data_IF_178194790583
#
_entry.id   IF_178194790583
#
_cell.length_a   1.000
_cell.length_b   1.000
_cell.length_c   1.000
_cell.angle_alpha   90.00
_cell.angle_beta   90.00
_cell.angle_gamma   90.00
#
_symmetry.space_group_name_H-M   'P 1'
#
loop_
_entity.id
_entity.type
_entity.pdbx_description
1 polymer ?
#
# COMPACT_ATOMS: atom_id res chain seq x y z
N UNK A 1 -8.47 11.03 4.90
CA UNK A 1 -8.09 10.96 3.19
C UNK A 1 -6.98 12.29 3.23
N UNK A 2 -6.45 12.22 1.99
CA UNK A 2 -5.66 13.37 1.86
C UNK A 2 -6.57 14.41 1.29
N UNK A 3 -5.78 15.37 1.56
CA UNK A 3 -6.45 16.81 1.56
C UNK A 3 -6.54 17.37 -0.23
N UNK A 4 -5.17 16.69 -0.35
CA UNK A 4 -4.69 16.72 -1.82
C UNK A 4 -5.80 15.71 -2.84
N UNK A 5 -6.30 15.90 -4.19
CA UNK A 5 -6.48 14.93 -5.19
C UNK A 5 -5.04 14.17 -5.49
N UNK A 6 -5.03 12.77 -5.27
CA UNK A 6 -4.02 12.26 -5.25
C UNK A 6 -3.76 11.35 -6.52
N UNK A 7 -5.03 11.24 -7.21
CA UNK A 7 -4.96 9.93 -8.36
C UNK A 7 -5.86 10.67 -9.55
N UNK A 8 -5.80 10.38 -10.99
CA UNK A 8 -6.56 10.56 -11.80
C UNK A 8 -8.09 10.29 -11.61
N UNK A 9 -8.22 9.25 -10.75
CA UNK A 9 -9.68 8.56 -10.60
C UNK A 9 -10.28 10.01 -9.67
N UNK A 10 -9.51 10.77 -8.48
CA UNK A 10 -10.14 11.60 -7.98
C UNK A 10 -10.14 12.41 -8.38
N UNK A 11 -10.71 12.68 -9.81
CA UNK A 11 -10.88 14.26 -10.78
C UNK A 11 -12.52 14.36 -10.72
N UNK A 12 -12.99 15.83 -10.12
CA UNK A 12 -14.39 16.24 -9.82
C UNK A 12 -14.53 15.95 -8.70
N UNK A 13 -13.68 14.71 -7.41
CA UNK A 13 -14.33 15.02 -6.12
C UNK A 13 -13.86 16.50 -5.61
N UNK A 14 -14.77 17.01 -4.42
CA UNK A 14 -14.81 17.85 -3.81
C UNK A 14 -14.48 17.29 -2.60
N UNK A 15 -13.44 17.95 -1.60
CA UNK A 15 -12.96 17.79 -0.29
C UNK A 15 -13.24 18.46 0.99
N UNK A 16 -13.69 18.02 1.59
CA UNK A 16 -14.14 18.92 2.77
C UNK A 16 -13.51 18.53 4.15
N UNK A 17 -13.30 19.51 5.59
CA UNK A 17 -13.53 19.09 6.48
C UNK A 17 -14.83 19.00 7.74
N UNK A 18 -14.94 17.91 7.90
CA UNK A 18 -15.82 17.69 8.88
C UNK A 18 -15.91 17.83 10.08
N UNK A 19 -16.51 19.47 10.60
CA UNK A 19 -16.80 19.35 11.97
C UNK A 19 -17.76 18.33 12.37
N UNK A 20 -17.74 17.55 13.55
CA UNK A 20 -18.89 16.23 14.11
C UNK A 20 -18.87 17.27 15.66
N UNK A 21 -19.82 17.45 16.21
CA UNK A 21 -20.59 17.79 17.51
C UNK A 21 -20.75 16.33 18.50
N UNK A 22 -20.38 15.79 19.07
CA UNK A 22 -20.21 14.69 20.06
C UNK A 22 -21.10 14.68 21.02
N UNK A 23 -21.79 15.81 21.40
CA UNK A 23 -22.86 16.08 22.07
C UNK A 23 -24.75 15.89 21.16
N UNK A 24 -24.20 16.07 19.71
CA UNK A 24 -25.26 15.60 19.22
C UNK A 24 -24.85 14.65 18.54
N UNK A 25 -24.68 13.33 19.09
CA UNK A 25 -24.37 12.01 18.17
C UNK A 25 -23.40 12.28 17.52
N UNK A 26 -22.59 13.31 17.22
CA UNK A 26 -21.42 13.09 16.29
C UNK A 26 -22.17 13.49 14.79
N UNK A 27 -23.18 14.26 14.68
CA UNK A 27 -23.56 14.75 13.58
C UNK A 27 -22.85 16.04 13.38
N UNK A 28 -22.75 16.27 11.81
CA UNK A 28 -21.83 17.09 11.17
C UNK A 28 -22.12 18.42 11.31
N UNK A 29 -21.85 19.20 12.17
CA UNK A 29 -22.17 20.71 12.38
C UNK A 29 -21.70 21.93 11.47
N UNK A 30 -20.59 21.58 10.64
CA UNK A 30 -19.91 22.43 9.69
C UNK A 30 -18.87 21.28 8.56
N UNK A 31 -19.24 21.86 7.64
CA UNK A 31 -18.12 21.35 6.73
C UNK A 31 -17.22 22.88 6.08
N UNK A 32 -16.09 22.79 5.75
CA UNK A 32 -15.35 23.39 5.79
C UNK A 32 -14.41 22.93 4.70
N UNK A 33 -14.82 23.39 3.35
CA UNK A 33 -14.01 23.17 1.72
C UNK A 33 -12.91 22.77 1.92
N UNK A 34 -12.18 22.24 1.33
CA UNK A 34 -10.61 21.82 0.99
C UNK A 34 -11.14 22.25 -0.55
N UNK A 35 -9.75 23.28 -0.65
CA UNK A 35 -9.37 23.51 -2.03
C UNK A 35 -8.09 24.35 -2.00
N UNK A 36 -6.85 22.89 -1.82
CA UNK A 36 -5.40 23.20 -1.85
C UNK A 36 -5.00 21.97 -2.76
N UNK A 37 -4.05 22.62 -3.38
CA UNK A 37 -2.76 21.41 -4.15
C UNK A 37 -3.61 21.67 -5.54
N UNK A 38 -3.13 20.72 -5.98
CA UNK A 38 -3.18 20.47 -7.54
C UNK A 38 -4.62 19.46 -7.90
N UNK A 39 -5.35 19.79 -9.13
CA UNK A 39 -6.34 18.93 -9.14
C UNK A 39 -6.03 18.15 -10.31
N UNK A 40 -6.60 16.81 -10.66
CA UNK A 40 -6.86 16.24 -11.47
C UNK A 40 -8.13 16.49 -12.56
N UNK A 41 -8.30 16.87 -13.92
CA UNK A 41 -9.09 16.53 -15.06
C UNK A 41 -9.04 15.81 -15.98
N UNK A 42 -10.19 15.21 -16.13
CA UNK A 42 -10.65 14.53 -17.32
C UNK A 42 -11.44 14.66 -18.16
N UNK A 43 -11.35 14.86 -19.47
CA UNK A 43 -12.79 14.36 -20.16
C UNK A 43 -11.86 14.71 -22.22
N UNK A 44 -13.07 14.38 -22.45
CA UNK A 44 -13.13 14.67 -24.05
C UNK A 44 -12.97 15.75 -24.55
N UNK A 45 -11.90 15.43 -25.73
CA UNK A 45 -11.71 16.87 -26.63
C UNK A 45 -12.30 17.49 -26.80
N UNK A 46 -13.90 17.03 -27.13
CA UNK A 46 -15.13 18.20 -27.72
C UNK A 46 -15.47 18.88 -26.47
N UNK A 47 -15.51 18.45 -24.79
CA UNK A 47 -15.42 19.19 -23.75
C UNK A 47 -14.51 20.20 -23.21
N UNK A 48 -13.57 20.39 -23.59
CA UNK A 48 -12.67 21.14 -23.46
C UNK A 48 -12.62 22.75 -23.30
N UNK A 49 -13.81 23.12 -23.71
CA UNK A 49 -14.65 24.74 -23.86
C UNK A 49 -15.20 24.61 -22.72
N UNK A 50 -16.11 24.15 -21.75
CA UNK A 50 -15.90 24.13 -20.19
C UNK A 50 -15.24 23.92 -19.21
N UNK A 51 -13.96 23.20 -19.27
CA UNK A 51 -12.71 23.38 -18.21
C UNK A 51 -11.59 24.63 -18.44
N UNK A 52 -11.69 25.21 -19.37
CA UNK A 52 -10.79 26.04 -19.19
C UNK A 52 -10.90 27.19 -18.24
N UNK A 53 -12.13 27.15 -17.91
CA UNK A 53 -12.10 28.49 -16.76
C UNK A 53 -12.21 27.91 -15.15
N UNK A 54 -11.64 26.36 -15.14
CA UNK A 54 -12.05 25.93 -13.71
C UNK A 54 -10.11 25.24 -13.58
N UNK A 55 -9.25 25.16 -14.32
CA UNK A 55 -8.16 24.93 -14.41
C UNK A 55 -6.99 26.00 -14.06
N UNK A 56 -5.91 25.46 -12.77
CA UNK A 56 -5.45 26.61 -12.14
C UNK A 56 -3.60 26.17 -12.37
N UNK A 57 -2.80 26.94 -12.21
CA UNK A 57 -1.07 26.77 -13.00
C UNK A 57 -0.92 25.49 -11.76
N UNK A 58 -0.27 25.15 -12.27
CA UNK A 58 -0.23 23.35 -12.08
C UNK A 58 -0.78 22.12 -11.91
N UNK A 59 -1.95 22.20 -12.36
CA UNK A 59 -3.29 21.17 -12.60
C UNK A 59 -3.00 20.25 -13.56
N UNK A 60 -3.42 19.14 -13.52
CA UNK A 60 -3.43 18.04 -14.46
C UNK A 60 -4.41 17.65 -15.46
N UNK A 61 -4.32 17.73 -16.43
CA UNK A 61 -5.31 17.67 -17.86
C UNK A 61 -5.43 16.50 -18.33
N UNK A 62 -6.07 15.53 -18.44
CA UNK A 62 -6.07 14.50 -19.37
C UNK A 62 -7.12 14.62 -20.27
N UNK A 63 -6.91 14.68 -21.62
CA UNK A 63 -7.63 14.68 -22.55
C UNK A 63 -7.92 13.67 -23.17
N UNK A 64 -8.83 13.08 -23.41
CA UNK A 64 -9.49 11.52 -24.58
C UNK A 64 -9.43 12.46 -26.18
N UNK A 65 -8.51 12.03 -26.86
CA UNK A 65 -9.06 12.25 -28.28
C UNK A 65 -10.01 10.60 -28.63
N UNK A 66 -10.40 10.85 -29.83
CA UNK A 66 -11.21 9.72 -30.50
C UNK A 66 -9.55 9.50 -31.83
N UNK A 67 -10.01 7.93 -32.06
CA UNK A 67 -9.36 7.44 -32.55
C UNK A 67 -8.96 7.70 -34.29
N UNK A 68 -9.81 8.08 -34.44
CA UNK A 68 -9.65 9.35 -36.22
C UNK A 68 -9.14 10.24 -36.11
N UNK A 69 -9.19 10.84 -34.77
CA UNK A 69 -8.56 12.30 -34.85
C UNK A 69 -6.81 12.08 -33.92
N UNK A 70 -6.88 10.97 -33.38
CA UNK A 70 -5.28 10.68 -32.99
C UNK A 70 -4.72 9.92 -34.12
N UNK A 71 -5.21 9.04 -35.16
CA UNK A 71 -4.45 8.59 -36.39
C UNK A 71 -4.20 9.78 -37.09
N UNK A 72 -5.21 10.80 -37.16
CA UNK A 72 -4.63 11.93 -38.21
C UNK A 72 -3.73 12.76 -37.55
N UNK A 73 -3.42 12.88 -36.11
CA UNK A 73 -2.69 13.29 -36.10
C UNK A 73 -0.90 12.70 -35.43
N UNK A 74 -1.18 11.19 -35.89
CA UNK A 74 0.00 10.34 -35.82
C UNK A 74 0.36 10.66 -37.37
N UNK A 75 0.09 10.63 -38.42
CA UNK A 75 0.40 10.78 -39.59
C UNK A 75 0.95 11.93 -39.73
N UNK A 76 0.55 13.02 -39.38
CA UNK A 76 1.20 14.22 -39.90
C UNK A 76 2.34 14.79 -38.85
N UNK A 77 2.30 13.80 -37.82
CA UNK A 77 3.73 14.03 -37.12
C UNK A 77 4.90 13.08 -37.56
N UNK A 78 4.34 11.84 -38.31
CA UNK A 78 5.21 11.10 -39.23
C UNK A 78 6.10 11.82 -40.29
N UNK A 79 5.18 12.81 -41.13
CA UNK A 79 5.05 13.45 -42.08
C UNK A 79 6.25 14.40 -42.27
N UNK A 80 6.52 14.76 -41.03
CA UNK A 80 7.15 16.48 -40.64
C UNK A 80 6.47 17.20 -40.85
N UNK A 81 5.07 17.42 -41.22
CA UNK A 81 4.40 18.37 -41.69
C UNK A 81 4.16 19.43 -39.96
N UNK A 82 4.43 20.47 -39.39
CA UNK A 82 3.73 20.95 -38.38
C UNK A 82 2.14 21.32 -38.81
N UNK A 83 1.55 21.09 -37.38
CA UNK A 83 0.30 21.29 -37.45
C UNK A 83 -0.39 22.72 -38.06
N UNK A 84 -0.35 22.96 -39.13
CA UNK A 84 -0.66 24.21 -39.69
C UNK A 84 -2.54 24.26 -39.78
N UNK A 85 -2.75 22.90 -39.47
CA UNK A 85 -4.70 22.79 -39.33
C UNK A 85 -4.54 23.63 -37.78
N UNK A 86 -5.49 24.55 -37.93
CA UNK A 86 -5.94 25.15 -37.18
C UNK A 86 -7.76 24.14 -36.72
N UNK A 87 -7.60 23.37 -35.86
CA UNK A 87 -8.28 22.30 -34.93
C UNK A 87 -7.95 23.38 -33.59
N UNK A 88 -9.29 23.44 -33.60
CA UNK A 88 -10.10 24.28 -32.26
C UNK A 88 -9.22 24.05 -30.75
N UNK A 89 -9.16 22.39 -30.88
CA UNK A 89 -8.85 21.77 -29.86
C UNK A 89 -7.22 21.89 -29.57
N UNK A 90 -6.59 21.59 -30.71
CA UNK A 90 -4.84 22.01 -30.81
C UNK A 90 -4.46 23.42 -30.07
N UNK A 91 -5.59 24.55 -30.44
CA UNK A 91 -4.98 25.99 -29.99
C UNK A 91 -5.31 25.52 -27.98
N UNK A 92 -6.32 24.97 -27.97
CA UNK A 92 -7.17 25.42 -26.39
C UNK A 92 -6.00 24.27 -25.81
N UNK A 93 -5.37 23.24 -26.06
CA UNK A 93 -4.42 22.27 -25.42
C UNK A 93 -3.12 23.58 -25.16
N UNK A 94 -2.73 24.23 -26.17
CA UNK A 94 -1.60 25.46 -26.15
C UNK A 94 -2.00 26.00 -24.75
N UNK A 95 -2.98 26.35 -25.06
CA UNK A 95 -3.85 27.59 -24.33
C UNK A 95 -3.73 27.33 -22.72
N UNK A 96 -4.11 25.80 -22.23
CA UNK A 96 -3.56 24.93 -21.02
C UNK A 96 -2.41 25.25 -20.51
N UNK A 97 -1.48 24.64 -21.87
CA UNK A 97 -0.06 24.80 -20.59
C UNK A 97 0.50 26.31 -21.22
N UNK A 98 -0.53 27.21 -21.69
CA UNK A 98 0.03 28.68 -21.30
C UNK A 98 -0.20 28.94 -19.99
N UNK A 99 -1.01 28.45 -19.62
CA UNK A 99 -1.68 28.62 -18.17
C UNK A 99 -1.18 27.85 -16.83
N UNK A 100 0.17 26.95 -17.50
CA UNK A 100 0.88 26.59 -16.95
C UNK A 100 0.36 24.90 -15.90
N UNK A 101 -0.57 24.14 -16.57
CA UNK A 101 -1.11 23.49 -16.48
C UNK A 101 -0.30 22.18 -17.41
N UNK A 102 -0.03 21.19 -16.70
CA UNK A 102 0.32 19.80 -17.19
C UNK A 102 -0.58 18.97 -17.96
N UNK A 103 -0.68 19.23 -19.79
CA UNK A 103 -1.75 17.91 -20.36
C UNK A 103 -1.17 16.92 -20.86
N UNK A 104 -1.73 16.09 -20.48
CA UNK A 104 -1.49 14.58 -20.90
C UNK A 104 -2.81 14.37 -22.49
N UNK A 105 -2.32 13.91 -23.95
CA UNK A 105 -3.60 13.03 -24.83
C UNK A 105 -3.26 12.05 -24.54
N UNK A 106 -4.62 11.52 -24.25
CA UNK A 106 -4.80 9.83 -24.69
C UNK A 106 -5.32 9.34 -25.59
N UNK A 107 -5.56 8.46 -26.21
CA UNK A 107 -6.36 7.80 -26.87
C UNK A 107 -7.56 7.12 -26.42
N UNK A 108 -8.71 7.38 -26.81
CA UNK A 108 -10.30 6.79 -26.73
C UNK A 108 -9.44 5.46 -26.64
N UNK A 109 -9.54 4.62 -26.29
CA UNK A 109 -9.38 3.12 -26.47
C UNK A 109 -11.19 2.79 -26.97
N UNK A 110 -11.49 2.01 -27.82
CA UNK A 110 -12.73 1.26 -28.34
C UNK A 110 -13.61 0.72 -26.74
N UNK A 111 -14.36 1.73 -26.48
CA UNK A 111 -15.72 2.01 -25.00
C UNK A 111 -15.93 0.33 -25.89
N UNK A 112 -16.05 -1.13 -24.44
CA UNK A 112 -16.98 -1.94 -24.93
C UNK A 112 -18.12 -0.97 -24.31
N UNK A 113 -19.04 -1.38 -25.09
CA UNK A 113 -20.62 -0.81 -24.73
C UNK A 113 -20.83 -1.32 -23.54
N UNK A 114 -21.37 -0.05 -22.37
CA UNK A 114 -21.65 -0.16 -21.08
C UNK A 114 -23.21 -0.86 -21.88
N UNK A 115 -23.30 -2.21 -21.77
CA UNK A 115 -24.75 -2.68 -21.94
C UNK A 115 -25.23 -2.95 -20.24
N UNK A 116 -25.87 -2.15 -19.61
CA UNK A 116 -26.66 -2.88 -18.61
C UNK A 116 -26.50 -3.64 -17.84
N UNK A 117 -25.72 -3.34 -16.55
CA UNK A 117 -25.78 -4.38 -15.82
C UNK A 117 -26.24 -3.02 -14.48
N UNK A 118 -27.80 -3.17 -14.34
CA UNK A 118 -27.81 -2.76 -13.13
C UNK A 118 -27.39 -2.99 -11.52
N UNK A 119 -27.50 -1.36 -10.65
CA UNK A 119 -26.89 -2.15 -9.50
C UNK A 119 -28.13 -2.72 -9.11
N UNK A 120 -27.60 -4.17 -8.31
CA UNK A 120 -28.38 -4.89 -7.13
C UNK A 120 -27.98 -4.07 -6.25
N UNK A 121 -29.44 -3.66 -5.77
CA UNK A 121 -30.27 -2.66 -4.33
C UNK A 121 -29.35 -3.20 -3.49
N UNK A 122 -29.20 -2.83 -2.47
CA UNK A 122 -28.72 -2.81 -0.77
C UNK A 122 -28.97 -4.14 -0.55
N UNK A 123 -28.15 -5.38 -0.25
CA UNK A 123 -28.73 -6.41 0.04
C UNK A 123 -27.83 -6.90 1.65
N UNK A 124 -29.15 -6.53 2.47
CA UNK A 124 -28.63 -7.04 4.09
C UNK A 124 -27.55 -7.50 4.44
N UNK A 125 -26.87 -7.46 5.24
CA UNK A 125 -25.90 -7.86 5.99
C UNK A 125 -26.06 -9.75 6.00
N UNK A 126 -24.66 -10.24 4.94
CA UNK A 126 -24.17 -11.63 5.73
C UNK A 126 -22.49 -11.24 5.50
N UNK A 127 -22.76 -12.47 6.94
CA UNK A 127 -20.61 -12.31 6.61
C UNK A 127 -20.22 -12.05 5.70
N UNK A 128 -18.43 -11.82 5.64
CA UNK A 128 -18.13 -11.72 4.19
C UNK A 128 -17.60 -13.29 4.05
N UNK A 129 -18.65 -14.16 3.30
CA UNK A 129 -17.48 -15.20 2.97
C UNK A 129 -15.91 -15.32 2.37
N UNK A 130 -14.92 -15.72 3.27
CA UNK A 130 -14.05 -15.69 2.78
C UNK A 130 -13.81 -16.11 1.17
N UNK A 131 -13.53 -14.94 0.74
CA UNK A 131 -13.21 -15.23 -0.91
C UNK A 131 -11.66 -16.50 -1.18
N UNK A 132 -12.38 -17.77 -1.80
CA UNK A 132 -11.42 -18.75 -1.57
C UNK A 132 -10.34 -18.00 -2.38
N UNK A 133 -8.99 -18.22 -1.78
CA UNK A 133 -7.56 -17.84 -2.02
C UNK A 133 -7.59 -17.83 -3.58
N UNK A 134 -7.57 -17.55 -4.58
CA UNK A 134 -7.15 -17.39 -5.88
C UNK A 134 -5.66 -18.26 -5.56
N UNK A 135 -5.92 -19.42 -6.09
CA UNK A 135 -4.99 -20.87 -6.23
C UNK A 135 -4.15 -20.03 -7.90
N UNK A 136 -3.14 -19.22 -6.90
CA UNK A 136 -2.23 -18.81 -8.22
C UNK A 136 -0.55 -19.44 -8.33
N UNK A 137 -1.02 -20.73 -9.03
CA UNK A 137 0.58 -21.78 -9.37
C UNK A 137 1.15 -21.00 -9.57
N UNK A 138 2.26 -21.25 -10.18
CA UNK A 138 3.17 -20.69 -11.11
C UNK A 138 2.76 -21.11 -13.28
N UNK A 139 2.51 -22.15 -12.75
CA UNK A 139 1.04 -22.85 -14.04
C UNK A 139 0.26 -22.27 -14.57
N UNK A 140 -0.77 -21.41 -13.69
CA UNK A 140 -1.70 -20.98 -13.40
C UNK A 140 -1.55 -19.66 -14.36
N UNK A 141 -0.43 -19.12 -13.36
CA UNK A 141 -0.01 -17.58 -13.67
C UNK A 141 0.22 -17.13 -15.16
N UNK A 142 1.12 -18.49 -15.64
CA UNK A 142 1.52 -18.86 -17.49
C UNK A 142 0.72 -18.91 -18.02
N UNK A 143 -0.28 -19.41 -17.57
CA UNK A 143 -1.58 -19.93 -18.49
C UNK A 143 -2.38 -18.54 -18.86
N UNK A 144 -2.55 -17.66 -17.52
CA UNK A 144 -3.32 -16.62 -17.82
C UNK A 144 -2.62 -15.17 -18.15
N UNK A 145 -1.46 -15.46 -18.37
CA UNK A 145 -0.46 -14.34 -19.11
C UNK A 145 -0.22 -14.51 -20.29
N UNK A 146 -0.06 -15.76 -20.89
CA UNK A 146 -0.66 -16.61 -22.40
C UNK A 146 -1.74 -16.07 -22.94
N UNK A 147 -2.44 -16.44 -22.48
CA UNK A 147 -3.99 -16.38 -22.70
C UNK A 147 -4.54 -14.29 -22.45
N UNK A 148 -4.13 -13.81 -22.00
CA UNK A 148 -3.94 -12.42 -21.93
C UNK A 148 -3.24 -11.61 -23.03
N UNK A 149 -1.81 -12.13 -23.33
CA UNK A 149 -1.20 -11.59 -24.34
C UNK A 149 -1.92 -12.14 -25.96
N UNK A 150 -2.81 -13.30 -26.03
CA UNK A 150 -3.48 -13.99 -27.22
C UNK A 150 -4.51 -12.91 -27.52
N UNK A 151 -5.36 -12.68 -26.57
CA UNK A 151 -6.84 -11.61 -25.96
C UNK A 151 -5.96 -9.98 -26.64
N UNK A 152 -4.91 -10.01 -26.01
CA UNK A 152 -4.32 -8.08 -26.16
C UNK A 152 -4.38 -8.08 -27.62
N UNK A 153 -3.51 -8.67 -28.52
CA UNK A 153 -3.15 -9.22 -30.05
C UNK A 153 -1.67 -8.76 -29.97
N UNK A 154 -1.09 -8.92 -28.62
CA UNK A 154 -0.32 -8.32 -28.51
C UNK A 154 1.22 -9.27 -28.88
N UNK A 155 0.69 -10.88 -29.46
CA UNK A 155 1.46 -12.13 -30.04
C UNK A 155 0.47 -12.69 -30.54
N UNK A 156 0.74 -12.77 -31.69
CA UNK A 156 -0.54 -14.34 -32.62
C UNK A 156 0.65 -16.20 -32.00
N UNK A 157 0.29 -16.37 -30.73
CA UNK A 157 0.80 -17.72 -30.38
C UNK A 157 -0.33 -18.63 -30.55
N UNK A 158 0.36 -19.80 -30.23
CA UNK A 158 -0.70 -20.86 -30.12
C UNK A 158 -0.29 -21.33 -28.09
N UNK A 159 -1.22 -20.82 -27.78
CA UNK A 159 -1.47 -20.79 -26.47
C UNK A 159 -0.98 -22.30 -26.14
N UNK A 160 -1.65 -22.88 -25.95
CA UNK A 160 -1.63 -24.82 -25.41
C UNK A 160 0.05 -24.91 -25.68
N UNK A 161 0.65 -24.90 -27.44
CA UNK A 161 2.31 -25.00 -27.34
C UNK A 161 2.97 -24.28 -26.64
N UNK A 162 3.06 -22.81 -26.57
CA UNK A 162 3.77 -22.14 -25.96
C UNK A 162 3.96 -22.51 -24.06
N UNK A 163 2.40 -22.32 -23.88
CA UNK A 163 2.28 -22.84 -22.29
C UNK A 163 3.06 -24.48 -22.38
N UNK A 164 3.03 -25.69 -23.01
CA UNK A 164 2.99 -26.66 -22.94
C UNK A 164 5.12 -26.56 -22.88
N UNK A 165 5.95 -25.69 -23.88
CA UNK A 165 6.96 -25.25 -23.27
C UNK A 165 7.71 -24.69 -22.11
N UNK A 166 6.66 -23.34 -22.00
CA UNK A 166 7.18 -22.68 -20.97
C UNK A 166 6.88 -23.69 -19.18
N UNK A 167 5.78 -24.25 -19.32
CA UNK A 167 5.72 -25.71 -18.74
C UNK A 167 7.28 -26.77 -18.15
N UNK A 168 7.47 -27.36 -19.37
CA UNK A 168 8.65 -27.97 -19.17
C UNK A 168 10.12 -26.88 -18.62
N UNK A 169 10.04 -25.97 -18.90
CA UNK A 169 10.88 -25.47 -18.16
C UNK A 169 10.57 -24.41 -17.02
N UNK A 170 9.70 -24.63 -16.47
CA UNK A 170 9.34 -24.33 -15.12
C UNK A 170 9.60 -25.50 -14.24
N UNK A 171 9.20 -26.82 -14.45
CA UNK A 171 9.06 -28.10 -13.85
C UNK A 171 11.00 -28.81 -13.50
N UNK A 172 11.62 -28.27 -15.01
CA UNK A 172 13.31 -28.34 -14.78
C UNK A 172 13.82 -27.04 -13.71
N UNK A 173 12.95 -26.17 -13.20
CA UNK A 173 13.50 -25.56 -12.52
C UNK A 173 12.95 -25.41 -10.94
N UNK A 174 11.82 -25.90 -10.74
CA UNK A 174 10.93 -25.63 -9.70
C UNK A 174 10.62 -27.17 -9.19
N UNK A 175 11.04 -28.26 -9.74
CA UNK A 175 10.70 -29.55 -9.65
C UNK A 175 9.13 -29.45 -10.00
N UNK A 176 8.54 -30.89 -9.40
CA UNK A 176 7.36 -31.43 -9.36
C UNK A 176 6.26 -30.36 -9.01
N UNK A 177 7.12 -29.43 -7.58
CA UNK A 177 6.40 -28.77 -6.95
C UNK A 177 5.52 -27.60 -7.67
N UNK A 178 5.59 -27.16 -9.28
CA UNK A 178 5.37 -25.94 -9.79
C UNK A 178 3.33 -26.07 -9.74
N UNK A 179 3.14 -27.07 -10.04
CA UNK A 179 1.62 -27.60 -10.07
C UNK A 179 1.20 -27.40 -8.49
N UNK A 180 1.48 -27.02 -7.39
CA UNK A 180 1.20 -27.06 -5.74
C UNK A 180 0.91 -25.90 -5.68
N UNK A 181 0.08 -25.07 -4.81
CA UNK A 181 -0.04 -23.56 -4.43
C UNK A 181 1.01 -23.80 -3.58
N UNK A 182 1.88 -23.11 -2.82
CA UNK A 182 2.50 -23.03 -1.23
C UNK A 182 1.31 -22.07 -0.58
N UNK A 183 0.57 -23.41 0.03
CA UNK A 183 -0.15 -23.90 0.80
C UNK A 183 -0.60 -23.08 2.03
N UNK A 184 0.37 -22.95 2.77
CA UNK A 184 -0.20 -22.02 3.69
C UNK A 184 -0.23 -20.66 3.75
N UNK A 185 -1.32 -20.56 3.92
CA UNK A 185 -1.88 -18.94 3.81
C UNK A 185 -2.04 -18.74 5.42
N UNK A 186 -0.96 -17.66 5.93
CA UNK A 186 -1.42 -17.74 7.11
C UNK A 186 -1.96 -16.32 7.67
N UNK A 187 -2.37 -16.80 8.77
CA UNK A 187 -3.81 -16.10 9.32
C UNK A 187 -3.06 -15.03 10.80
N UNK A 188 -2.68 -14.15 10.75
CA UNK A 188 -2.25 -13.78 11.52
C UNK A 188 -3.04 -12.81 12.72
N UNK A 189 -4.04 -12.81 13.53
CA UNK A 189 -4.67 -12.31 14.89
C UNK A 189 -4.06 -11.53 15.47
N UNK A 190 -3.77 -10.02 16.11
CA UNK A 190 -3.30 -8.85 16.94
C UNK A 190 -4.39 -9.00 18.02
N UNK A 191 -4.29 -9.89 19.19
CA UNK A 191 -5.13 -9.83 20.19
C UNK A 191 -5.03 -8.21 21.49
N UNK A 192 -3.44 -7.72 21.94
CA UNK A 192 -2.99 -6.85 22.64
C UNK A 192 -1.80 -6.73 22.33
N UNK A 193 -1.18 -5.57 22.01
CA UNK A 193 0.14 -5.43 22.22
C UNK A 193 0.47 -4.27 23.54
N UNK A 194 1.90 -4.75 24.66
CA UNK A 194 1.93 -4.17 25.68
C UNK A 194 3.24 -3.63 25.46
N UNK A 195 3.48 -2.46 25.34
CA UNK A 195 4.87 -1.79 25.77
C UNK A 195 5.22 -1.07 26.85
N UNK A 196 6.12 -0.84 27.30
CA UNK A 196 7.37 -0.14 28.79
C UNK A 196 8.11 -0.02 27.79
N UNK A 197 8.62 1.24 28.08
CA UNK A 197 10.22 2.04 28.00
C UNK A 197 10.29 2.42 26.51
N UNK A 198 9.04 2.05 26.15
CA UNK A 198 9.36 1.90 24.06
C UNK A 198 8.93 3.10 24.06
N UNK A 199 10.03 4.40 22.86
CA UNK A 199 9.58 5.59 22.01
C UNK A 199 9.35 6.53 23.40
N UNK A 200 8.27 7.15 23.07
CA UNK A 200 7.98 7.86 24.13
C UNK A 200 7.01 7.64 25.35
N UNK A 201 7.35 6.08 25.23
CA UNK A 201 5.68 5.52 26.37
C UNK A 201 7.36 5.26 27.59
N UNK A 202 7.20 5.72 28.52
CA UNK A 202 8.07 5.50 29.78
C UNK A 202 7.50 4.61 30.74
N UNK A 203 6.20 4.54 30.82
CA UNK A 203 5.16 3.69 31.31
C UNK A 203 4.98 2.74 31.18
N UNK A 204 4.19 1.46 31.34
CA UNK A 204 3.94 0.81 30.90
C UNK A 204 2.38 1.07 30.08
N UNK A 205 1.92 0.73 28.56
CA UNK A 205 1.07 0.56 27.77
C UNK A 205 0.14 -0.32 27.85
N UNK A 206 -0.77 -0.39 27.80
CA UNK A 206 -1.91 -1.97 27.02
C UNK A 206 -2.86 -1.35 25.62
N UNK A 207 -2.86 -1.65 24.73
CA UNK A 207 -3.18 -1.29 23.43
C UNK A 207 -4.30 -2.71 23.28
N UNK A 208 -5.55 -2.90 24.24
CA UNK A 208 -6.25 -4.11 23.26
C UNK A 208 -7.03 -3.91 22.15
N UNK A 209 -6.45 -4.64 20.73
CA UNK A 209 -6.50 -4.89 19.36
C UNK A 209 -8.11 -5.56 19.50
N UNK A 210 -8.37 -6.52 20.18
CA UNK A 210 -9.29 -8.07 19.87
C UNK A 210 -11.01 -7.38 19.82
N UNK A 211 -11.99 -7.85 18.64
CA UNK A 211 -13.09 -7.50 18.49
C UNK A 211 -13.17 -5.57 18.54
N UNK A 212 -12.28 -5.27 17.86
CA UNK A 212 -12.79 -3.38 17.64
C UNK A 212 -12.87 -3.34 16.64
N UNK A 213 -12.51 -3.99 15.63
CA UNK A 213 -13.34 -3.85 13.88
C UNK A 213 -12.16 -2.53 13.45
N UNK A 214 -13.02 -1.33 13.37
CA UNK A 214 -12.03 -0.37 12.59
C UNK A 214 -12.28 0.92 13.70
N UNK A 215 -10.17 0.79 14.16
CA UNK A 215 -10.04 1.93 15.30
C UNK A 215 -9.07 2.94 15.40
N UNK A 216 -9.62 4.15 15.06
CA UNK A 216 -9.23 5.45 15.22
C UNK A 216 -8.43 5.92 16.82
N UNK A 217 -6.94 5.52 16.27
CA UNK A 217 -5.58 6.20 17.31
C UNK A 217 -6.08 8.00 17.53
N UNK A 218 -5.66 8.18 18.64
CA UNK A 218 -5.99 9.59 18.74
C UNK A 218 -4.66 10.07 19.84
N UNK A 219 -4.12 11.03 19.71
CA UNK A 219 -3.18 12.01 20.51
C UNK A 219 -3.27 13.36 20.50
N UNK A 220 -2.71 13.49 21.80
CA UNK A 220 -2.13 15.03 21.64
C UNK A 220 -1.11 15.32 22.31
N UNK A 221 -0.42 16.03 21.75
CA UNK A 221 1.01 16.81 22.66
C UNK A 221 0.71 18.00 22.98
N UNK A 222 1.40 18.66 24.16
CA UNK A 222 0.99 19.68 24.65
C UNK A 222 2.22 20.00 26.06
N UNK A 223 2.45 20.78 26.75
CA UNK A 223 3.10 21.25 27.71
C UNK A 223 2.24 20.81 28.99
N UNK A 224 3.07 20.51 30.13
CA UNK A 224 2.63 19.84 31.04
C UNK A 224 1.48 21.05 31.77
N UNK A 225 1.87 22.10 32.12
CA UNK A 225 1.28 23.66 32.95
C UNK A 225 0.01 23.60 31.66
N UNK A 226 0.22 23.21 30.27
CA UNK A 226 -1.32 24.00 29.64
C UNK A 226 -2.54 22.60 29.91
N UNK A 227 -1.70 21.46 30.31
CA UNK A 227 -2.74 20.33 30.56
C UNK A 227 -3.39 20.49 31.96
N UNK A 228 -2.77 20.81 32.96
CA UNK A 228 -3.21 21.08 34.60
C UNK A 228 -4.05 22.50 34.55
N UNK A 229 -3.70 23.46 34.08
CA UNK A 229 -4.65 23.99 34.34
C UNK A 229 -5.93 25.10 33.25
N UNK A 230 -6.41 24.22 32.36
CA UNK A 230 -7.27 24.15 31.79
C UNK A 230 -7.36 25.31 30.53
N UNK A 231 -5.68 25.73 29.89
CA UNK A 231 -5.25 26.63 29.12
C UNK A 231 -5.85 26.28 27.49
N UNK A 232 -6.16 27.36 26.78
CA UNK A 232 -6.59 27.72 25.91
C UNK A 232 -6.26 26.52 24.48
N UNK A 233 -7.56 25.80 24.18
CA UNK A 233 -7.28 24.06 23.77
C UNK A 233 -6.97 24.50 22.34
N UNK A 234 -6.16 25.53 21.69
CA UNK A 234 -5.68 26.03 20.45
C UNK A 234 -4.60 25.47 19.79
N UNK A 235 -3.40 25.09 21.28
CA UNK A 235 -2.05 24.41 21.08
C UNK A 235 -1.58 23.09 21.15
N UNK A 236 -2.54 21.95 20.57
CA UNK A 236 -2.46 21.02 20.93
C UNK A 236 -2.03 20.13 19.83
N UNK A 237 -0.63 20.05 19.42
CA UNK A 237 -0.30 19.20 18.37
C UNK A 237 -0.59 17.78 18.56
N UNK A 238 -1.30 17.19 17.13
CA UNK A 238 -1.23 15.63 17.39
C UNK A 238 0.09 14.91 17.18
N UNK A 239 1.04 15.76 16.60
CA UNK A 239 2.38 15.09 15.94
C UNK A 239 2.94 15.00 17.53
N UNK A 240 4.17 14.03 17.10
CA UNK A 240 4.88 13.80 18.91
C UNK A 240 4.15 12.89 19.64
N UNK A 241 2.84 12.69 19.79
CA UNK A 241 1.97 11.86 20.86
C UNK A 241 2.41 10.32 20.78
N UNK A 242 3.34 10.16 20.06
CA UNK A 242 3.10 8.32 20.26
C UNK A 242 2.68 7.30 19.21
N UNK A 243 1.71 7.82 18.41
CA UNK A 243 0.87 7.31 18.09
C UNK A 243 1.20 6.16 16.88
N UNK A 244 2.39 6.57 16.59
CA UNK A 244 3.02 5.50 15.13
C UNK A 244 3.85 4.66 15.78
N UNK A 245 4.61 5.39 17.02
CA UNK A 245 5.47 4.40 17.59
C UNK A 245 4.52 3.08 18.71
N UNK A 246 3.75 3.13 19.18
CA UNK A 246 2.54 2.71 19.36
C UNK A 246 2.46 1.24 18.83
N UNK A 247 1.64 1.65 17.02
CA UNK A 247 1.63 1.03 16.10
C UNK A 247 2.46 0.21 15.44
N UNK A 248 3.73 1.16 15.34
CA UNK A 248 4.82 0.25 14.65
C UNK A 248 5.85 -0.61 15.82
N UNK A 249 5.08 -0.63 17.30
CA UNK A 249 5.75 -1.81 18.51
C UNK A 249 5.43 -3.08 18.05
N UNK A 250 4.01 -3.16 17.48
CA UNK A 250 3.57 -4.82 17.14
C UNK A 250 5.13 -5.02 15.81
N UNK A 251 5.33 -4.11 14.53
CA UNK A 251 6.23 -4.63 13.56
C UNK A 251 7.85 -4.85 14.47
N UNK A 252 8.17 -4.12 15.39
CA UNK A 252 8.91 -4.29 16.29
C UNK A 252 9.29 -5.49 16.78
N UNK A 253 8.37 -5.93 17.79
CA UNK A 253 7.94 -7.49 18.33
C UNK A 253 8.44 -8.63 17.45
N UNK A 254 7.53 -8.71 16.52
CA UNK A 254 7.44 -9.73 15.45
C UNK A 254 8.54 -9.67 14.44
N UNK A 255 9.91 -8.76 14.04
CA UNK A 255 10.47 -8.67 13.30
C UNK A 255 11.95 -7.95 13.62
N UNK A 256 11.96 -7.04 14.99
CA UNK A 256 13.12 -6.52 15.83
C UNK A 256 13.78 -5.45 14.37
N UNK A 257 12.59 -5.32 13.84
CA UNK A 257 13.45 -3.72 12.94
C UNK A 257 11.59 -2.82 13.24
N UNK A 258 11.95 -1.61 12.74
CA UNK A 258 11.18 -0.29 12.65
C UNK A 258 10.86 -0.24 11.11
N UNK A 259 10.14 0.16 10.68
CA UNK A 259 10.31 0.31 9.04
C UNK A 259 11.64 1.10 8.86
N UNK A 260 11.83 0.59 7.70
CA UNK A 260 12.94 0.79 6.93
C UNK A 260 13.08 1.74 5.60
N UNK A 261 12.11 2.14 5.80
CA UNK A 261 12.24 3.62 4.66
C UNK A 261 12.85 4.95 4.99
N UNK A 262 12.62 5.75 3.83
CA UNK A 262 13.88 6.43 4.40
C UNK A 262 13.93 7.38 5.49
N UNK A 263 14.20 7.10 6.28
CA UNK A 263 14.71 7.79 7.51
C UNK A 263 16.18 8.90 6.69
N UNK A 264 15.72 9.69 5.76
CA UNK A 264 16.12 11.01 5.84
C UNK A 264 16.90 11.65 6.67
N UNK A 265 16.29 11.89 7.92
CA UNK A 265 17.05 11.98 9.02
C UNK A 265 17.52 10.93 10.00
N UNK A 266 18.68 10.37 9.60
CA UNK A 266 19.25 9.08 10.56
C UNK A 266 19.66 8.84 11.88
N UNK A 267 18.34 9.33 12.77
CA UNK A 267 18.97 9.69 14.37
C UNK A 267 17.65 9.45 15.49
N UNK A 268 16.90 8.61 15.43
CA UNK A 268 16.53 7.92 15.78
C UNK A 268 15.93 6.06 15.52
N UNK A 269 17.28 5.57 16.27
CA UNK A 269 17.65 4.15 15.86
C UNK A 269 17.56 3.32 17.42
N UNK A 270 17.05 4.30 18.39
CA UNK A 270 16.73 4.16 19.95
C UNK A 270 15.25 3.83 20.29
N UNK A 271 15.04 2.99 20.48
CA UNK A 271 13.22 2.43 20.89
C UNK A 271 13.49 2.70 22.49
N UNK A 272 14.41 3.28 22.81
CA UNK A 272 14.25 2.61 24.50
C UNK A 272 13.68 4.37 24.78
N UNK A 273 13.09 4.38 25.79
CA UNK A 273 12.83 5.69 25.84
C UNK A 273 13.87 6.52 26.88
N UNK A 274 14.33 7.59 26.74
CA UNK A 274 15.98 8.25 27.38
C UNK A 274 15.49 7.96 28.56
N UNK A 275 14.54 7.67 29.76
CA UNK A 275 14.45 7.74 30.95
C UNK A 275 14.39 6.34 31.60
N UNK A 276 14.25 5.24 30.92
CA UNK A 276 14.26 4.35 30.85
C UNK A 276 16.04 3.11 30.33
N UNK A 277 16.01 1.82 31.54
CA UNK A 277 17.13 1.38 30.95
C UNK A 277 16.49 0.01 30.16
N UNK A 278 15.52 0.13 29.60
CA UNK A 278 15.35 -0.98 28.91
C UNK A 278 13.69 -0.92 28.14
N UNK A 279 13.52 -1.30 26.99
CA UNK A 279 12.17 -0.70 26.47
C UNK A 279 11.67 -2.54 25.97
N UNK A 280 10.70 -2.89 26.69
CA UNK A 280 10.27 -4.49 26.37
C UNK A 280 8.43 -4.06 25.45
N UNK A 281 8.32 -4.64 24.90
CA UNK A 281 7.59 -4.98 24.13
C UNK A 281 6.69 -6.57 24.11
N UNK A 282 5.49 -6.29 24.36
CA UNK A 282 4.57 -8.26 24.72
C UNK A 282 2.89 -7.70 23.56
N UNK A 283 3.81 -9.04 22.77
CA UNK A 283 2.58 -9.26 22.09
C UNK A 283 1.63 -10.55 22.06
N UNK A 284 0.31 -10.47 22.02
CA UNK A 284 -0.98 -11.43 22.21
C UNK A 284 -1.55 -11.72 21.08
N UNK A 285 -1.51 -12.39 20.66
CA UNK A 285 -2.48 -12.77 19.45
C UNK A 285 -2.54 -14.68 19.16
N UNK A 286 -3.30 -14.90 17.74
CA UNK A 286 -2.71 -16.16 17.20
C UNK A 286 -2.50 -16.28 15.76
N UNK A 287 -1.90 -17.34 15.71
CA UNK A 287 -1.04 -17.69 14.25
C UNK A 287 -1.87 -19.05 13.68
N UNK A 288 -2.53 -18.55 12.72
CA UNK A 288 -3.64 -19.97 12.01
C UNK A 288 -4.76 -20.50 13.44
N UNK A 289 -5.18 -19.71 14.20
CA UNK A 289 -5.92 -19.63 15.16
C UNK A 289 -5.84 -20.67 16.44
N UNK A 290 -3.78 -20.40 16.18
CA UNK A 290 -3.08 -21.32 17.41
C UNK A 290 -2.43 -19.80 18.41
N UNK A 291 -3.01 -19.88 19.70
CA UNK A 291 -2.41 -18.73 20.99
C UNK A 291 -0.98 -18.71 20.79
N UNK A 292 -0.56 -17.65 20.56
CA UNK A 292 0.92 -16.77 20.30
C UNK A 292 0.88 -15.40 21.55
N UNK A 293 2.77 -15.52 22.14
CA UNK A 293 2.76 -14.43 22.56
C UNK A 293 4.13 -14.24 22.53
N UNK A 294 4.77 -13.15 22.10
CA UNK A 294 5.85 -12.79 21.53
C UNK A 294 6.47 -11.61 22.63
N UNK A 295 7.58 -11.72 23.89
CA UNK A 295 8.23 -10.66 24.21
C UNK A 295 9.62 -10.57 24.12
N UNK A 296 9.34 -9.08 23.22
CA UNK A 296 10.74 -8.37 23.08
C UNK A 296 11.30 -7.84 24.05
N UNK A 297 13.01 -7.40 24.96
CA UNK A 297 13.02 -6.66 25.50
C UNK A 297 14.43 -6.39 25.01
N UNK A 298 14.92 -4.56 24.75
CA UNK A 298 16.00 -4.61 23.96
C UNK A 298 16.35 -3.17 25.33
N UNK A 299 17.78 -3.46 25.49
CA UNK A 299 18.72 -2.52 26.55
C UNK A 299 20.10 -2.28 26.59
N UNK A 300 20.96 -1.70 26.90
CA UNK A 300 22.00 -1.40 26.71
C UNK A 300 23.41 -2.93 27.16
N UNK A 301 22.83 -3.54 28.09
CA UNK A 301 23.10 -4.99 28.36
C UNK A 301 22.47 -6.20 28.48
N UNK A 302 20.87 -5.13 28.52
CA UNK A 302 20.11 -6.93 28.17
C UNK A 302 19.24 -6.66 27.18
N UNK A 303 19.48 -7.99 26.40
CA UNK A 303 18.24 -8.42 25.49
C UNK A 303 17.58 -9.25 25.24
N UNK A 304 16.68 -9.55 25.12
CA UNK A 304 15.43 -10.82 24.87
C UNK A 304 14.59 -10.66 24.12
N UNK A 305 14.41 -11.84 23.82
CA UNK A 305 13.49 -12.62 23.07
C UNK A 305 12.80 -13.77 23.44
N UNK A 306 11.65 -13.84 23.73
CA UNK A 306 10.87 -14.95 23.98
C UNK A 306 9.64 -15.58 23.21
N UNK A 307 9.26 -16.55 22.49
CA UNK A 307 8.24 -16.66 21.62
C UNK A 307 7.68 -18.43 22.01
N UNK A 308 6.18 -17.81 22.20
CA UNK A 308 5.15 -19.34 22.98
C UNK A 308 3.86 -19.29 22.21
N UNK A 309 4.29 -20.44 21.30
CA UNK A 309 2.99 -21.04 20.31
C UNK A 309 2.54 -22.39 21.00
N UNK A 310 1.09 -21.71 20.74
CA UNK A 310 0.27 -23.05 21.15
C UNK A 310 0.49 -23.92 22.60
N UNK A 311 1.20 -22.86 23.57
CA UNK A 311 1.13 -23.27 24.96
C UNK A 311 2.81 -23.76 25.30
N UNK A 312 3.29 -23.96 23.71
CA UNK A 312 5.22 -24.37 23.60
C UNK A 312 5.80 -23.52 24.04
N UNK A 313 6.86 -23.36 24.50
CA UNK A 313 7.87 -22.97 24.33
C UNK A 313 8.58 -22.80 23.27
N UNK A 314 9.03 -21.89 22.58
CA UNK A 314 9.66 -21.97 21.05
C UNK A 314 10.94 -20.74 20.81
N UNK A 315 11.28 -20.52 22.23
CA UNK A 315 12.42 -19.80 22.18
C UNK A 315 13.79 -20.81 22.12
N UNK A 316 14.27 -20.09 21.20
CA UNK A 316 15.48 -20.92 20.73
C UNK A 316 16.81 -20.10 21.82
N UNK A 317 18.12 -21.21 21.77
CA UNK A 317 18.90 -20.73 22.81
C UNK A 317 19.80 -19.32 22.35
N UNK A 318 19.68 -18.64 21.24
CA UNK A 318 20.12 -17.32 20.63
C UNK A 318 18.59 -16.66 20.29
N UNK A 319 19.00 -15.18 20.44
CA UNK A 319 17.79 -14.12 20.02
C UNK A 319 17.70 -14.57 18.40
N UNK A 320 19.05 -15.27 17.87
CA UNK A 320 18.30 -15.37 15.98
C UNK A 320 17.54 -16.74 15.97
N UNK A 321 18.01 -17.83 16.70
CA UNK A 321 17.29 -18.75 16.62
C UNK A 321 15.37 -18.59 16.42
N UNK A 322 15.36 -18.00 18.40
CA UNK A 322 13.96 -17.54 18.22
C UNK A 322 13.30 -16.61 17.30
N UNK A 323 14.04 -15.91 16.45
CA UNK A 323 13.66 -15.07 15.37
C UNK A 323 13.38 -16.00 14.12
N UNK A 324 14.15 -16.58 13.58
CA UNK A 324 14.01 -17.60 12.55
C UNK A 324 12.59 -18.59 13.31
N UNK A 325 12.44 -19.24 14.10
CA UNK A 325 11.20 -19.64 14.98
C UNK A 325 10.11 -19.04 14.68
N UNK A 326 10.52 -17.56 14.99
CA UNK A 326 8.89 -16.33 14.94
C UNK A 326 8.92 -16.69 13.30
N UNK A 327 9.54 -16.16 12.39
CA UNK A 327 9.67 -16.22 10.97
C UNK A 327 8.96 -17.17 10.56
N UNK A 328 9.32 -18.14 11.04
CA UNK A 328 8.81 -19.72 10.04
C UNK A 328 7.57 -19.44 10.36
N UNK A 329 6.68 -19.28 11.55
CA UNK A 329 5.46 -19.60 11.81
C UNK A 329 4.76 -18.34 11.63
N UNK A 330 5.35 -17.18 11.31
CA UNK A 330 4.35 -16.21 10.01
C UNK A 330 4.90 -16.72 9.22
N UNK A 331 5.38 -17.98 8.33
CA UNK A 331 5.50 -18.54 6.71
C UNK A 331 6.38 -17.90 6.22
N UNK A 332 7.44 -17.36 7.19
CA UNK A 332 8.97 -16.82 6.42
C UNK A 332 10.00 -18.31 6.28
N UNK A 333 10.37 -19.05 5.41
CA UNK A 333 11.44 -19.95 5.27
C UNK A 333 12.69 -19.57 5.10
N UNK A 334 13.61 -20.47 6.11
CA UNK A 334 14.77 -19.82 5.76
C UNK A 334 15.62 -19.93 4.86
N UNK A 335 15.15 -21.28 4.16
CA UNK A 335 15.42 -22.04 3.01
C UNK A 335 15.23 -21.65 1.69
N UNK A 336 14.63 -20.22 1.64
CA UNK A 336 14.24 -19.53 0.13
C UNK A 336 13.14 -20.54 -0.48
N UNK A 337 12.45 -21.19 0.15
CA UNK A 337 11.39 -22.11 -0.56
C UNK A 337 10.02 -20.89 -0.47
N UNK A 338 10.05 -19.76 0.42
CA UNK A 338 9.59 -18.90 0.05
C UNK A 338 10.00 -17.72 -0.64
N UNK A 339 9.69 -17.90 -2.09
CA UNK A 339 10.27 -17.16 -3.40
C UNK A 339 10.32 -15.62 -3.64
N UNK A 340 10.60 -15.64 -2.02
CA UNK A 340 11.11 -13.75 -1.90
C UNK A 340 12.50 -13.60 -1.33
N UNK A 341 13.31 -13.08 -1.70
CA UNK A 341 14.28 -12.70 -0.60
C UNK A 341 14.07 -11.29 0.32
N UNK A 342 12.69 -10.96 0.15
CA UNK A 342 12.81 -10.71 1.03
C UNK A 342 12.42 -10.36 2.66
N UNK A 343 12.75 -9.51 3.68
CA UNK A 343 12.78 -10.01 4.89
C UNK A 343 11.82 -9.92 5.20
N UNK A 344 11.33 -10.59 6.77
CA UNK A 344 9.64 -10.55 7.43
C UNK A 344 9.41 -8.82 7.77
N UNK A 345 10.21 -8.22 7.90
CA UNK A 345 10.26 -6.79 8.41
C UNK A 345 9.75 -6.03 6.96
N UNK A 346 10.51 -6.59 6.00
CA UNK A 346 10.20 -5.83 4.37
C UNK A 346 8.79 -5.89 3.88
N UNK A 347 8.24 -7.55 4.50
CA UNK A 347 6.39 -7.87 3.76
C UNK A 347 5.87 -7.01 4.47
N UNK A 348 5.46 -7.22 6.13
CA UNK A 348 5.14 -6.78 7.17
C UNK A 348 4.56 -5.12 6.92
N UNK A 349 5.69 -4.20 6.80
CA UNK A 349 5.48 -3.11 6.44
C UNK A 349 5.01 -2.56 4.98
N UNK A 350 5.12 -3.26 3.95
CA UNK A 350 4.26 -3.01 2.74
C UNK A 350 2.53 -4.25 3.23
N UNK A 351 2.48 -5.19 3.85
CA UNK A 351 0.74 -5.66 3.99
C UNK A 351 0.32 -5.56 4.51
N UNK A 352 0.70 -5.18 6.23
CA UNK A 352 0.41 -4.83 7.58
C UNK A 352 0.23 -3.35 7.98
N UNK A 353 1.80 -2.40 7.67
CA UNK A 353 2.26 -1.47 8.40
C UNK A 353 1.98 -0.31 7.46
N UNK A 354 1.39 0.92 7.51
CA UNK A 354 1.00 1.66 6.36
C UNK A 354 1.74 2.78 7.46
N UNK A 355 2.96 3.38 7.10
CA UNK A 355 3.56 4.36 7.76
C UNK A 355 3.28 5.91 7.37
N UNK A 356 3.23 7.01 8.23
CA UNK A 356 3.15 8.62 7.38
C UNK A 356 3.63 8.86 6.03
N UNK A 357 5.11 8.02 5.68
CA UNK A 357 5.12 8.68 4.62
C UNK A 357 4.99 8.11 3.27
N UNK A 358 3.78 7.35 3.28
CA UNK A 358 3.13 6.16 2.31
C UNK A 358 2.33 7.20 1.19
N UNK A 359 1.87 8.54 1.62
CA UNK A 359 0.64 9.36 1.08
C UNK A 359 0.97 11.03 0.78
N UNK A 360 1.81 11.48 1.56
CA UNK A 360 2.43 12.75 1.60
C UNK A 360 3.94 13.24 0.92
N UNK A 361 4.60 12.23 0.70
CA UNK A 361 5.86 13.10 0.20
C UNK A 361 6.33 11.96 -0.97
N UNK A 362 5.33 12.04 -2.29
CA UNK A 362 5.74 11.89 -3.22
C UNK A 362 6.20 10.37 -3.77
N UNK A 363 6.47 9.69 -2.62
CA UNK A 363 7.46 8.51 -2.75
C UNK A 363 6.07 7.15 -2.36
N UNK A 364 4.97 7.29 -2.64
CA UNK A 364 4.18 6.13 -2.24
C UNK A 364 4.11 5.68 -3.26
N UNK A 365 3.32 3.76 -3.13
CA UNK A 365 3.77 2.97 -4.38
C UNK A 365 3.00 3.32 -5.75
N UNK A 366 1.63 4.24 -5.37
CA UNK A 366 0.84 4.97 -6.41
C UNK A 366 1.69 6.10 -7.43
N UNK A 367 3.16 6.48 -6.82
CA UNK A 367 3.87 7.71 -7.49
C UNK A 367 4.70 7.02 -7.94
N UNK A 368 5.22 5.84 -7.28
CA UNK A 368 6.40 5.49 -7.72
C UNK A 368 6.65 5.19 -9.18
N UNK A 369 7.93 5.33 -9.52
CA UNK A 369 8.16 5.25 -11.63
C UNK A 369 8.20 3.98 -11.50
N UNK A 370 7.88 3.35 -12.05
CA UNK A 370 7.67 1.56 -13.21
C UNK A 370 8.71 0.90 -12.67
N UNK A 371 9.81 1.55 -12.85
CA UNK A 371 11.28 0.76 -11.91
C UNK A 371 11.30 0.47 -10.77
N UNK A 372 10.72 1.51 -10.05
CA UNK A 372 10.27 1.50 -8.50
C UNK A 372 9.46 0.73 -7.97
N UNK A 373 8.50 0.88 -8.78
CA UNK A 373 7.09 -0.36 -8.07
C UNK A 373 7.54 -1.34 -8.79
N UNK A 374 8.50 -1.87 -9.62
CA UNK A 374 8.52 -3.27 -10.09
C UNK A 374 9.44 -3.95 -8.68
N UNK A 375 10.38 -3.21 -8.54
CA UNK A 375 11.05 -3.45 -6.68
C UNK A 375 10.67 -3.79 -6.34
N UNK A 376 9.21 -2.71 -5.81
CA UNK A 376 8.47 -2.40 -4.22
C UNK A 376 7.28 -3.90 -4.82
N UNK A 377 7.22 -4.74 -5.79
CA UNK A 377 6.16 -5.74 -6.10
C UNK A 377 6.94 -6.82 -6.19
N UNK A 378 8.23 -6.93 -6.33
CA UNK A 378 9.28 -8.07 -6.60
C UNK A 378 9.72 -8.37 -4.78
N UNK A 379 9.23 -7.71 -4.08
CA UNK A 379 9.45 -8.11 -2.66
C UNK A 379 8.19 -9.10 -2.07
N UNK A 380 7.18 -8.65 -2.66
CA UNK A 380 5.67 -9.61 -2.21
C UNK A 380 5.50 -10.74 -3.57
N UNK A 381 6.01 -10.31 -4.40
CA UNK A 381 5.29 -11.44 -5.42
C UNK A 381 6.76 -12.51 -5.89
N UNK A 382 6.24 -13.51 -5.90
CA UNK A 382 7.33 -15.03 -6.07
C UNK A 382 7.94 -14.43 -7.09
N UNK A 383 8.87 -13.99 -7.50
CA UNK A 383 9.78 -13.55 -8.44
C UNK A 383 10.86 -15.01 -8.77
N UNK A 384 11.89 -15.35 -7.79
CA UNK A 384 12.47 -16.44 -8.16
C UNK A 384 12.68 -17.01 -9.39
N UNK A 385 11.49 -18.31 -9.22
CA UNK A 385 11.04 -19.30 -10.05
C UNK A 385 11.06 -18.90 -11.90
N UNK A 386 10.68 -17.48 -11.76
CA UNK A 386 10.74 -16.52 -12.77
C UNK A 386 12.11 -16.03 -13.64
N UNK A 387 12.70 -15.74 -12.30
CA UNK A 387 14.21 -15.36 -13.06
C UNK A 387 14.88 -16.16 -13.14
N UNK A 388 14.50 -17.51 -12.76
CA UNK A 388 15.60 -18.95 -12.81
C UNK A 388 15.32 -19.67 -14.41
N UNK A 389 13.73 -19.63 -14.73
CA UNK A 389 13.03 -19.95 -15.79
C UNK A 389 14.04 -19.11 -16.89
N UNK A 390 14.06 -17.62 -16.71
CA UNK A 390 14.48 -17.16 -17.76
C UNK A 390 15.97 -17.03 -18.03
N UNK A 391 16.67 -17.81 -16.84
CA UNK A 391 17.97 -17.29 -17.05
C UNK A 391 18.59 -18.76 -17.59
N UNK A 392 17.10 -19.42 -18.24
CA UNK A 392 17.78 -21.21 -18.43
C UNK A 392 17.10 -21.46 -20.20
N UNK A 393 16.19 -19.55 -20.70
CA UNK A 393 16.37 -19.48 -22.22
C UNK A 393 16.95 -18.61 -22.73
#
# INVERSE_FOLDING_TARGET
>A
GSPYQVTLNEHGQRKALLVLDGRRRWRCVREIPIDVGRKFHKMRWDRLPSLAQDVRKGDRVVVEVDAHEWARRNLLRQNGEEEEDSSDWTERVRSLRKLGASVELRHAGRRRSASQTEAPGAATSSEPKRREAMDRTPLQTLRDFLSFRNRTGAVSIDVDDAFERGKRVLEKVAGEDVAVPSTETVDLEIAEVTAKGFGPFRAEVVLPLERRGVVLLRGRSGKLKEMQEGGDFGNFQSNGAGKTSLAFAILWALTGSIDDRPSSNGKVTDIINDSSKFATVTLRGAINARPFVIARTKGKRKNDLAFLLDGRDRTGQTARDTQEAIAEALGFSPDGATSTSASPSQILSRTMFHGQHHGASGSGLLEASDARLKEELSLVAPLEVWRAAGART
#
